data_IF_900535476899
#
_entry.id   IF_900535476899
#
_cell.length_a   1.000
_cell.length_b   1.000
_cell.length_c   1.000
_cell.angle_alpha   90.00
_cell.angle_beta   90.00
_cell.angle_gamma   90.00
#
_symmetry.space_group_name_H-M   'P 1'
#
loop_
_entity.id
_entity.type
_entity.pdbx_description
1 polymer ?
#
# COMPACT_ATOMS: atom_id res chain seq x y z
N UNK A 1 -2.96 -12.13 4.30
CA UNK A 1 -3.04 -10.73 4.19
C UNK A 1 -2.22 -10.50 3.05
N UNK A 2 -2.83 -9.54 2.48
CA UNK A 2 -1.71 -8.19 1.02
C UNK A 2 -1.90 -6.96 1.33
N UNK A 3 -1.16 -6.26 1.91
CA UNK A 3 -0.71 -4.56 1.47
C UNK A 3 -0.09 -4.31 0.33
N UNK A 4 -0.96 -3.78 -0.40
CA UNK A 4 -0.45 -2.57 -1.28
C UNK A 4 0.30 -1.49 -1.13
N UNK A 5 1.50 -1.07 -1.52
CA UNK A 5 2.42 -0.24 -1.39
C UNK A 5 2.22 0.15 -2.52
N UNK A 6 2.12 1.73 -2.94
CA UNK A 6 2.09 2.83 -3.80
C UNK A 6 2.88 3.84 -2.98
N UNK A 7 4.70 3.79 -4.27
CA UNK A 7 4.93 4.80 -4.15
C UNK A 7 4.11 5.85 -5.07
N UNK A 8 3.75 7.64 -4.44
CA UNK A 8 3.24 8.03 -5.42
C UNK A 8 3.85 9.19 -5.11
N UNK A 9 4.81 9.61 -6.51
CA UNK A 9 5.71 10.90 -6.66
C UNK A 9 4.49 11.94 -6.37
N UNK A 10 5.36 12.84 -5.26
CA UNK A 10 3.57 13.34 -4.81
C UNK A 10 3.88 15.15 -5.47
N UNK A 11 2.52 15.43 -4.85
CA UNK A 11 2.69 16.96 -5.09
C UNK A 11 3.52 17.90 -4.26
N UNK A 12 3.69 19.68 -4.46
CA UNK A 12 4.55 20.61 -4.05
C UNK A 12 3.54 20.59 -2.52
N UNK A 13 4.68 20.21 -1.57
CA UNK A 13 4.09 20.23 0.02
C UNK A 13 3.92 18.85 0.85
N UNK A 14 3.74 18.03 0.60
CA UNK A 14 3.93 17.11 1.00
C UNK A 14 5.83 16.72 1.51
N UNK A 15 5.55 16.16 2.32
CA UNK A 15 7.47 15.67 2.94
C UNK A 15 7.68 14.37 1.85
N UNK A 16 6.81 13.52 0.95
CA UNK A 16 7.83 13.11 -0.32
C UNK A 16 7.71 13.99 -1.17
N UNK A 17 8.68 14.74 -1.63
CA UNK A 17 8.54 15.56 -3.08
C UNK A 17 8.89 14.61 -3.94
N UNK A 18 9.25 13.79 -4.30
CA UNK A 18 10.06 12.70 -5.36
C UNK A 18 8.83 13.25 -6.22
N UNK A 19 9.54 13.94 -7.20
CA UNK A 19 8.89 14.45 -8.52
C UNK A 19 8.87 15.55 -9.20
N UNK A 20 10.47 16.02 -9.10
CA UNK A 20 11.08 17.06 -10.43
C UNK A 20 12.10 16.27 -11.27
N UNK A 21 11.55 15.54 -12.78
CA UNK A 21 12.15 15.84 -13.68
C UNK A 21 13.14 14.24 -13.47
N UNK A 22 13.57 13.60 -12.69
CA UNK A 22 14.31 12.27 -12.10
C UNK A 22 13.53 11.48 -12.43
N UNK A 23 14.99 10.38 -13.27
CA UNK A 23 14.40 9.41 -13.05
C UNK A 23 15.67 8.52 -11.90
N UNK A 24 15.09 6.95 -11.60
CA UNK A 24 15.58 7.28 -10.41
C UNK A 24 16.55 5.31 -11.22
N UNK A 25 17.66 4.92 -11.48
CA UNK A 25 18.19 4.10 -12.07
C UNK A 25 18.57 3.01 -10.48
N UNK A 26 18.14 2.00 -9.78
CA UNK A 26 18.52 1.24 -8.93
C UNK A 26 18.17 2.19 -7.62
N UNK A 27 16.94 2.27 -7.46
CA UNK A 27 15.91 2.63 -5.98
C UNK A 27 16.31 1.99 -5.33
N UNK A 28 15.95 2.16 -3.69
CA UNK A 28 15.94 1.12 -2.52
C UNK A 28 14.58 1.90 -1.49
N UNK A 29 13.72 1.15 -0.86
CA UNK A 29 12.03 1.24 -0.54
C UNK A 29 12.29 0.62 0.83
N UNK A 30 13.14 1.53 1.89
CA UNK A 30 13.05 0.37 3.42
C UNK A 30 11.87 0.84 4.06
N UNK A 31 10.67 -0.23 4.13
CA UNK A 31 9.39 0.12 4.78
C UNK A 31 9.81 -0.32 5.79
N UNK A 32 9.33 0.20 7.39
CA UNK A 32 9.28 -0.13 8.51
C UNK A 32 7.69 -0.78 9.02
N UNK A 33 7.57 -1.92 9.71
CA UNK A 33 6.57 -2.57 10.28
C UNK A 33 6.36 -2.54 11.75
N UNK A 34 5.38 -2.03 12.32
CA UNK A 34 5.27 -1.94 13.78
C UNK A 34 5.17 -3.63 14.65
N UNK A 35 4.15 -4.31 13.73
CA UNK A 35 3.95 -5.55 14.62
C UNK A 35 3.76 -6.68 13.33
N UNK A 36 3.04 -6.28 12.30
CA UNK A 36 2.86 -7.37 11.52
C UNK A 36 4.18 -7.97 10.31
N UNK A 37 5.59 -7.88 10.67
CA UNK A 37 6.21 -7.67 10.07
C UNK A 37 7.02 -9.44 10.01
N UNK A 38 6.99 -10.17 10.82
CA UNK A 38 7.13 -11.92 10.92
C UNK A 38 6.22 -12.46 9.98
N UNK A 39 5.03 -11.91 9.95
CA UNK A 39 4.10 -12.71 8.94
C UNK A 39 4.55 -12.46 7.65
N UNK A 40 5.76 -11.58 7.33
CA UNK A 40 6.58 -11.16 5.74
C UNK A 40 7.03 -12.56 4.92
N UNK A 41 6.17 -12.02 3.89
CA UNK A 41 6.89 -13.79 2.74
C UNK A 41 7.27 -13.41 1.64
N UNK A 42 6.56 -12.59 0.70
CA UNK A 42 7.35 -11.57 -0.17
C UNK A 42 6.58 -10.38 -0.57
N UNK A 43 7.77 -10.02 -1.35
CA UNK A 43 6.84 -8.72 -2.51
C UNK A 43 7.06 -9.41 -4.07
N UNK A 44 6.17 -8.73 -4.73
CA UNK A 44 5.22 -9.50 -6.45
C UNK A 44 6.09 -8.90 -7.43
N UNK A 45 5.90 -7.52 -7.11
CA UNK A 45 6.72 -7.09 -8.10
C UNK A 45 8.13 -5.89 -7.67
N UNK A 46 8.28 -5.97 -6.87
CA UNK A 46 9.65 -5.83 -6.15
C UNK A 46 10.94 -6.93 -5.38
N UNK A 47 11.68 -6.68 -5.42
CA UNK A 47 12.90 -7.82 -4.40
C UNK A 47 12.19 -7.26 -3.30
N UNK A 48 12.01 -8.33 -2.01
CA UNK A 48 11.95 -7.81 -0.72
C UNK A 48 12.50 -8.98 0.54
N UNK A 49 13.37 -8.05 1.19
CA UNK A 49 13.78 -8.68 2.16
C UNK A 49 13.48 -7.87 3.58
N UNK A 50 13.20 -9.13 4.25
CA UNK A 50 12.99 -8.72 6.12
C UNK A 50 14.37 -8.77 6.84
N UNK A 51 14.67 -7.42 7.60
CA UNK A 51 15.70 -7.18 7.81
C UNK A 51 15.55 -6.82 9.55
N UNK A 52 15.26 -7.53 10.65
CA UNK A 52 14.73 -7.64 11.99
C UNK A 52 15.40 -7.14 12.85
N UNK A 53 16.57 -7.26 12.34
CA UNK A 53 17.91 -6.44 13.20
C UNK A 53 17.64 -4.48 13.03
N UNK A 54 16.90 -3.98 11.72
CA UNK A 54 17.11 -2.93 11.55
C UNK A 54 15.50 -2.20 11.72
N UNK A 55 15.17 -2.49 13.00
CA UNK A 55 13.54 -1.83 13.65
C UNK A 55 12.38 -2.87 12.92
N UNK A 56 12.65 -4.18 12.15
CA UNK A 56 11.61 -5.25 11.27
C UNK A 56 11.53 -4.52 9.68
N UNK A 57 12.25 -4.28 9.66
CA UNK A 57 12.38 -3.36 8.15
C UNK A 57 12.08 -3.89 7.09
N UNK A 58 11.54 -4.05 6.00
CA UNK A 58 11.35 -4.33 4.42
C UNK A 58 12.20 -3.60 3.79
N UNK A 59 13.41 -4.36 3.00
CA UNK A 59 13.70 -3.68 2.24
C UNK A 59 13.05 -3.92 0.90
N UNK A 60 12.85 -2.77 0.23
CA UNK A 60 12.00 -3.15 -1.25
C UNK A 60 13.36 -2.70 -2.28
N UNK A 61 13.43 -3.60 -3.28
CA UNK A 61 14.20 -3.11 -4.41
C UNK A 61 13.66 -3.43 -6.23
N UNK A 62 14.06 -2.84 -6.82
CA UNK A 62 13.96 -2.97 -8.35
C UNK A 62 13.64 -4.48 -8.94
N UNK A 63 13.31 -4.87 -9.41
CA UNK A 63 13.81 -6.82 -9.88
C UNK A 63 14.10 -6.22 -11.14
N UNK A 64 15.10 -6.95 -11.79
CA UNK A 64 15.68 -6.42 -13.34
C UNK A 64 14.93 -6.26 -13.75
N UNK A 65 15.17 -5.17 -15.13
CA UNK A 65 14.76 -4.79 -15.68
C UNK A 65 13.18 -4.30 -15.39
N UNK A 66 13.05 -4.23 -14.26
CA UNK A 66 11.94 -2.98 -13.62
C UNK A 66 12.59 -2.16 -12.72
N UNK A 67 13.88 -1.58 -12.66
CA UNK A 67 14.59 -0.81 -11.48
C UNK A 67 14.34 0.90 -12.14
N UNK A 68 13.84 0.86 -13.42
CA UNK A 68 13.83 2.33 -13.92
C UNK A 68 12.14 2.89 -13.07
N UNK A 69 12.44 4.03 -12.62
CA UNK A 69 11.25 4.82 -12.23
C UNK A 69 11.52 6.26 -12.78
N UNK A 70 10.37 6.62 -13.73
CA UNK A 70 10.49 7.70 -14.55
C UNK A 70 9.55 8.60 -13.86
N UNK A 71 10.72 9.55 -13.57
CA UNK A 71 10.00 10.82 -13.03
C UNK A 71 8.76 11.55 -13.43
N UNK A 72 8.16 12.59 -12.84
CA UNK A 72 7.16 13.24 -13.52
C UNK A 72 7.37 13.84 -15.05
N UNK A 73 6.66 13.31 -16.36
CA UNK A 73 6.91 14.06 -17.52
C UNK A 73 5.62 15.08 -17.86
N UNK A 74 6.14 16.37 -17.68
CA UNK A 74 5.58 17.43 -18.34
C UNK A 74 4.44 16.91 -19.69
N UNK A 75 3.72 17.23 -20.11
CA UNK A 75 3.02 17.29 -21.53
C UNK A 75 3.70 17.96 -21.89
N UNK A 76 2.97 18.00 -23.99
CA UNK A 76 3.77 18.53 -24.96
C UNK A 76 2.86 20.14 -24.38
N UNK A 77 2.00 20.30 -23.99
CA UNK A 77 1.56 21.60 -23.73
C UNK A 77 1.24 21.88 -22.09
N UNK A 78 2.71 22.59 -21.01
CA UNK A 78 2.63 22.37 -19.91
C UNK A 78 1.39 23.58 -19.48
N UNK A 79 0.55 24.27 -19.68
CA UNK A 79 0.21 25.41 -19.31
C UNK A 79 -1.87 24.37 -19.20
N UNK A 80 -1.70 23.54 -20.13
CA UNK A 80 -3.34 22.52 -20.20
C UNK A 80 -2.87 21.12 -20.07
N UNK A 81 -1.90 20.53 -19.99
CA UNK A 81 -1.55 19.23 -19.81
C UNK A 81 -0.76 18.89 -18.58
N UNK A 82 -2.04 18.35 -17.44
CA UNK A 82 -1.57 17.68 -16.07
C UNK A 82 -0.22 17.00 -16.62
N UNK A 83 0.33 17.31 -15.33
CA UNK A 83 1.74 16.05 -15.34
C UNK A 83 1.26 14.80 -14.63
N UNK A 84 1.70 14.09 -15.18
CA UNK A 84 1.36 12.34 -14.86
C UNK A 84 2.41 11.73 -14.52
N UNK A 85 2.47 11.66 -12.96
CA UNK A 85 3.98 11.18 -12.10
C UNK A 85 3.35 9.40 -12.09
N UNK A 86 4.69 8.71 -12.88
CA UNK A 86 4.68 7.58 -12.85
C UNK A 86 4.25 6.75 -11.46
N UNK A 87 3.65 5.64 -11.60
CA UNK A 87 2.81 5.27 -10.55
C UNK A 87 3.57 3.35 -10.95
N UNK A 88 4.55 3.13 -9.43
CA UNK A 88 4.33 1.92 -9.36
C UNK A 88 3.96 1.14 -8.03
N UNK A 89 3.18 0.23 -7.99
CA UNK A 89 2.49 -0.74 -7.42
C UNK A 89 3.11 -1.95 -6.90
N UNK A 90 3.63 -2.14 -5.62
CA UNK A 90 3.65 -3.88 -5.09
C UNK A 90 2.92 -4.25 -4.55
N UNK A 91 2.74 -5.74 -4.07
CA UNK A 91 1.25 -6.38 -3.63
C UNK A 91 2.48 -7.20 -2.50
N UNK A 92 2.57 -6.76 -0.83
CA UNK A 92 3.33 -7.39 -0.56
C UNK A 92 2.53 -8.77 0.54
N UNK A 93 2.93 -9.89 0.23
CA UNK A 93 2.43 -11.24 0.66
C UNK A 93 2.45 -11.19 2.73
N UNK A 94 1.41 -11.37 3.52
CA UNK A 94 1.71 -11.92 5.00
C UNK A 94 1.09 -12.99 5.01
N UNK A 95 1.75 -14.28 5.87
CA UNK A 95 0.99 -15.22 6.48
C UNK A 95 0.57 -14.69 7.69
N UNK A 96 -0.19 -15.19 8.24
CA UNK A 96 -1.10 -15.01 9.41
C UNK A 96 -0.86 -15.78 10.24
N UNK A 97 -1.42 -17.41 9.79
CA UNK A 97 -0.95 -18.43 10.68
C UNK A 97 -0.09 -18.51 12.08
N UNK A 98 0.95 -18.61 12.41
CA UNK A 98 1.65 -18.16 12.95
C UNK A 98 2.40 -16.88 14.00
N UNK A 99 1.47 -16.09 13.60
CA UNK A 99 1.73 -14.53 13.80
C UNK A 99 0.63 -14.41 14.94
N UNK A 100 -0.20 -14.92 15.29
CA UNK A 100 -1.09 -14.36 16.41
C UNK A 100 -2.15 -13.58 15.36
N UNK A 101 -2.95 -12.86 16.34
CA UNK A 101 -4.31 -11.85 15.38
C UNK A 101 -3.50 -10.69 15.55
N UNK A 102 -2.82 -10.69 14.00
CA UNK A 102 -2.78 -9.40 13.07
C UNK A 102 -3.81 -9.47 12.32
N UNK A 103 -3.73 -7.64 12.56
CA UNK A 103 -5.09 -6.92 11.85
C UNK A 103 -4.28 -6.27 10.43
N UNK A 104 -5.53 -5.57 9.89
CA UNK A 104 -4.81 -5.33 8.37
C UNK A 104 -3.57 -3.92 8.77
N UNK A 105 -4.15 -3.54 10.12
CA UNK A 105 -3.38 -2.13 10.29
C UNK A 105 -1.80 -2.81 11.19
N UNK A 106 -1.69 -3.98 11.06
CA UNK A 106 -0.55 -4.17 11.78
C UNK A 106 0.50 -4.34 10.87
N UNK A 107 0.31 -4.62 9.58
CA UNK A 107 0.86 -5.07 7.72
C UNK A 107 0.57 -3.82 7.50
N UNK A 108 0.37 -2.37 7.87
CA UNK A 108 0.82 -1.02 7.29
C UNK A 108 2.13 -0.34 7.99
N UNK A 109 2.78 0.08 6.93
CA UNK A 109 4.01 0.48 7.36
C UNK A 109 3.85 1.66 8.28
N UNK A 110 4.62 1.52 9.21
CA UNK A 110 4.60 2.79 9.93
C UNK A 110 5.53 3.90 9.86
N UNK A 111 6.30 3.28 9.06
CA UNK A 111 7.68 4.43 8.51
C UNK A 111 7.68 3.91 6.92
N UNK A 112 8.00 4.93 6.41
CA UNK A 112 8.16 4.13 4.36
C UNK A 112 9.96 5.43 4.24
N UNK A 113 10.58 5.08 3.74
CA UNK A 113 11.89 5.54 3.07
C UNK A 113 11.84 5.67 1.53
N UNK A 114 12.52 6.35 1.11
CA UNK A 114 12.65 6.10 -0.54
C UNK A 114 14.12 7.07 -0.29
N UNK A 115 14.99 5.84 -1.54
CA UNK A 115 16.15 6.12 -1.58
C UNK A 115 16.88 7.33 0.04
N UNK A 116 16.56 6.86 1.42
CA UNK A 116 17.19 7.46 2.23
C UNK A 116 16.38 8.18 2.64
N UNK A 117 15.57 9.30 1.98
CA UNK A 117 14.26 9.97 2.73
C UNK A 117 12.75 9.85 3.10
N UNK A 118 12.46 10.09 4.30
CA UNK A 118 11.52 9.64 5.09
C UNK A 118 9.89 10.30 4.22
N UNK A 119 9.13 9.00 3.81
CA UNK A 119 8.23 9.72 3.25
C UNK A 119 6.81 10.09 3.92
N UNK A 120 6.46 10.68 3.81
CA UNK A 120 5.11 11.13 5.08
C UNK A 120 3.76 9.71 4.25
N UNK A 121 3.38 9.14 5.42
CA UNK A 121 1.89 8.52 5.22
C UNK A 121 0.65 8.67 5.21
N UNK A 122 -0.58 8.14 5.02
CA UNK A 122 -1.73 8.65 4.94
C UNK A 122 -2.18 8.47 6.42
N UNK A 123 -2.43 9.87 7.14
CA UNK A 123 -2.95 9.93 8.52
C UNK A 123 -3.88 8.85 8.75
N UNK A 124 -5.29 8.99 7.22
CA UNK A 124 -6.34 7.94 7.39
C UNK A 124 -5.83 6.81 6.46
N UNK A 125 -6.01 5.41 7.42
CA UNK A 125 -6.13 4.28 6.73
C UNK A 125 -7.43 3.84 5.98
N UNK A 126 -7.82 3.46 4.80
CA UNK A 126 -8.93 2.57 4.99
C UNK A 126 -9.53 1.93 5.93
N UNK A 127 -10.60 1.72 6.25
CA UNK A 127 -11.27 0.67 7.35
C UNK A 127 -12.04 0.06 6.15
N UNK A 128 -12.45 -1.22 6.38
CA UNK A 128 -13.44 -2.09 5.66
C UNK A 128 -14.57 -1.52 6.75
N UNK A 129 -15.21 -0.46 6.44
CA UNK A 129 -17.00 -0.18 7.37
C UNK A 129 -17.97 -0.95 6.20
N UNK A 130 -17.44 -2.58 6.21
CA UNK A 130 -18.20 -3.08 6.14
C UNK A 130 -19.91 -3.21 7.15
N UNK A 131 -20.83 -2.26 6.97
CA UNK A 131 -21.86 -2.31 7.61
C UNK A 131 -22.42 -3.78 7.98
N UNK A 132 -21.99 -4.83 8.93
CA UNK A 132 -22.70 -5.99 9.02
C UNK A 132 -24.13 -5.76 9.59
N UNK A 133 -24.75 -5.26 9.01
CA UNK A 133 -26.31 -5.11 9.24
C UNK A 133 -26.52 -6.74 10.08
N UNK A 134 -27.36 -7.20 11.35
CA UNK A 134 -27.25 -8.39 11.40
C UNK A 134 -28.76 -8.83 11.15
N UNK A 135 -28.98 -9.90 9.80
CA UNK A 135 -29.68 -9.69 9.46
C UNK A 135 -31.08 -10.34 10.43
N UNK A 136 -32.07 -10.07 10.41
CA UNK A 136 -33.02 -10.28 11.39
C UNK A 136 -33.96 -11.43 10.74
N UNK A 137 -33.30 -12.72 10.83
CA UNK A 137 -34.19 -13.52 10.35
C UNK A 137 -35.26 -13.53 10.11
N UNK A 138 -36.24 -13.12 11.40
CA UNK A 138 -37.58 -13.31 11.66
C UNK A 138 -38.00 -12.04 10.71
N UNK A 139 -37.45 -11.62 10.63
CA UNK A 139 -38.07 -10.25 9.87
C UNK A 139 -37.99 -10.54 8.56
N UNK A 140 -37.14 -10.84 7.56
CA UNK A 140 -36.83 -12.09 6.73
C UNK A 140 -38.07 -12.70 6.03
N UNK A 141 -37.85 -13.93 6.86
CA UNK A 141 -38.93 -15.04 7.00
C UNK A 141 -40.60 -14.31 7.11
N UNK A 142 -40.90 -13.47 7.68
CA UNK A 142 -42.37 -12.80 7.40
C UNK A 142 -42.37 -12.21 6.32
N UNK A 143 -41.45 -11.01 5.99
CA UNK A 143 -41.68 -10.49 4.79
C UNK A 143 -42.24 -11.84 3.38
N UNK A 144 -41.29 -12.91 3.29
CA UNK A 144 -41.44 -14.25 2.26
C UNK A 144 -42.44 -14.81 2.52
N UNK A 145 -43.03 -15.13 3.90
CA UNK A 145 -44.37 -15.68 3.98
C UNK A 145 -45.24 -15.21 3.46
N UNK A 146 -45.21 -13.68 3.80
CA UNK A 146 -46.80 -12.55 3.31
C UNK A 146 -46.79 -12.62 1.86
N UNK A 147 -45.11 -12.60 1.27
CA UNK A 147 -44.93 -12.95 -0.06
C UNK A 147 -45.56 -14.17 -0.97
N UNK A 148 -45.83 -14.67 -0.35
CA UNK A 148 -45.69 -16.36 -0.77
C UNK A 148 -47.10 -16.80 0.00
N UNK A 149 -47.79 -16.00 0.16
CA UNK A 149 -49.05 -16.53 0.74
C UNK A 149 -50.28 -15.44 0.40
N UNK A 150 -49.83 -14.74 -0.34
CA UNK A 150 -50.54 -13.29 -1.41
C UNK A 150 -51.13 -13.68 -2.57
#
# INVERSE_FOLDING_TARGET
MSVVTTGKVGRPGSRCSIGKEMNFEDWFIPIQLKRGWSGFQKAFSFNGTLHEDLNNTVLLTGLPGSTYLVGETKGVHPETDQSVPSKQQSMLLFNTIHTGHITECDVFPSRLFFNGEECALPTQLPKSDAWRYPANFKLVAFITCVALCG
#
